data_IF_300503971960
#
_entry.id   IF_300503971960
#
_cell.length_a   1.000
_cell.length_b   1.000
_cell.length_c   1.000
_cell.angle_alpha   90.00
_cell.angle_beta   90.00
_cell.angle_gamma   90.00
#
_symmetry.space_group_name_H-M   'P 1'
#
loop_
_entity.id
_entity.type
_entity.pdbx_description
1 polymer ?
#
# COMPACT_ATOMS: atom_id res chain seq x y z
N UNK A 1 -17.97 -37.04 7.09
CA UNK A 1 -16.62 -36.34 7.61
C UNK A 1 -15.82 -35.92 6.49
N UNK A 2 -15.58 -36.56 5.26
CA UNK A 2 -14.52 -35.97 4.60
C UNK A 2 -14.48 -34.20 3.86
N UNK A 3 -15.88 -34.37 3.85
CA UNK A 3 -16.29 -32.50 3.44
C UNK A 3 -15.93 -31.65 4.78
N UNK A 4 -16.44 -31.97 5.88
CA UNK A 4 -16.06 -31.10 6.94
C UNK A 4 -14.39 -31.01 7.26
N UNK A 5 -13.28 -31.76 6.58
CA UNK A 5 -12.26 -32.10 6.78
C UNK A 5 -11.83 -30.88 5.45
N UNK A 6 -12.20 -30.96 4.39
CA UNK A 6 -12.14 -30.01 3.32
C UNK A 6 -12.27 -28.66 3.29
N UNK A 7 -13.39 -28.36 4.38
CA UNK A 7 -14.10 -27.29 4.59
C UNK A 7 -12.87 -26.78 5.79
N UNK A 8 -12.45 -27.28 6.53
CA UNK A 8 -11.29 -26.91 7.27
C UNK A 8 -9.84 -26.54 7.03
N UNK A 9 -9.51 -27.56 5.89
CA UNK A 9 -8.41 -26.59 5.13
C UNK A 9 -8.37 -25.59 4.58
N UNK A 10 -9.59 -25.36 3.95
CA UNK A 10 -10.11 -24.37 2.87
C UNK A 10 -10.33 -23.18 4.00
N UNK A 11 -10.69 -23.15 5.05
CA UNK A 11 -10.31 -21.84 5.85
C UNK A 11 -9.00 -21.60 5.78
N UNK A 12 -8.24 -21.96 6.05
CA UNK A 12 -6.59 -21.88 5.88
C UNK A 12 -6.39 -21.23 4.51
N UNK A 13 -6.69 -21.87 3.70
CA UNK A 13 -5.77 -21.65 1.96
C UNK A 13 -6.59 -20.18 1.96
N UNK A 14 -8.15 -19.89 1.72
CA UNK A 14 -8.92 -18.89 1.86
C UNK A 14 -8.68 -17.32 2.77
N UNK A 15 -8.13 -18.03 3.79
CA UNK A 15 -7.51 -16.89 4.76
C UNK A 15 -6.13 -16.12 4.14
N UNK A 16 -5.01 -17.39 3.86
CA UNK A 16 -4.01 -17.03 3.12
C UNK A 16 -4.28 -16.31 1.23
N UNK A 17 -5.17 -16.57 1.30
CA UNK A 17 -5.48 -16.35 -0.29
C UNK A 17 -6.22 -14.54 -0.03
N UNK A 18 -6.92 -14.26 0.78
CA UNK A 18 -7.32 -12.80 1.14
C UNK A 18 -6.14 -12.09 1.98
N UNK A 19 -5.54 -12.55 2.70
CA UNK A 19 -4.54 -11.90 2.84
C UNK A 19 -3.96 -11.26 2.29
N UNK A 20 -3.17 -12.61 1.49
CA UNK A 20 -2.00 -11.89 0.14
C UNK A 20 -3.10 -11.29 -1.07
N UNK A 21 -4.05 -11.16 -1.14
CA UNK A 21 -4.37 -10.24 -1.94
C UNK A 21 -4.52 -9.12 -1.57
N UNK A 22 -5.05 -8.80 -0.58
CA UNK A 22 -5.54 -7.40 0.54
C UNK A 22 -3.79 -6.81 0.37
N UNK A 23 -3.13 -7.40 1.03
CA UNK A 23 -1.55 -7.14 0.93
C UNK A 23 -1.28 -6.51 -0.75
N UNK A 24 -1.57 -7.39 -1.52
CA UNK A 24 -0.72 -6.73 -2.68
C UNK A 24 -1.38 -6.70 -3.26
N UNK A 25 -2.75 -5.80 -3.11
CA UNK A 25 -3.13 -4.70 -4.10
C UNK A 25 -3.58 -3.61 -2.93
N UNK A 26 -3.04 -3.15 -1.62
CA UNK A 26 -2.73 -2.16 -0.85
C UNK A 26 -1.36 -2.00 -0.55
N UNK A 27 -0.49 -2.88 0.38
CA UNK A 27 0.76 -2.71 0.85
C UNK A 27 1.63 -2.95 -0.59
N UNK A 28 1.55 -3.62 -1.03
CA UNK A 28 2.71 -3.85 -1.82
C UNK A 28 2.27 -3.56 -3.82
N UNK A 29 1.25 -2.61 -3.42
CA UNK A 29 0.90 -1.55 -4.78
C UNK A 29 1.81 -0.44 -4.98
N UNK A 30 1.98 -0.21 -5.91
CA UNK A 30 2.93 0.70 -5.57
C UNK A 30 1.87 2.60 -6.40
N UNK A 31 0.61 1.95 -7.10
CA UNK A 31 -0.62 2.68 -7.19
C UNK A 31 -0.98 3.20 -6.44
N UNK A 32 -1.46 2.55 -5.26
CA UNK A 32 -2.12 2.26 -4.31
C UNK A 32 -1.08 3.52 -3.30
N UNK A 33 0.23 3.12 -2.85
CA UNK A 33 0.79 3.97 -2.40
C UNK A 33 0.98 5.47 -3.08
N UNK A 34 1.18 5.94 -4.14
CA UNK A 34 1.03 6.90 -4.60
C UNK A 34 0.37 7.97 -4.53
N UNK A 35 -1.08 7.11 -4.66
CA UNK A 35 -2.62 7.34 -4.03
C UNK A 35 -2.36 8.22 -3.23
N UNK A 36 -2.15 7.30 -1.92
CA UNK A 36 -2.52 7.78 -0.59
C UNK A 36 -1.00 9.00 -0.44
N UNK A 37 -0.06 9.21 -0.81
CA UNK A 37 0.76 10.02 -1.07
C UNK A 37 0.30 11.34 -1.61
N UNK A 38 -0.34 11.12 -2.57
CA UNK A 38 -0.91 12.23 -3.24
C UNK A 38 -2.25 13.39 -2.46
N UNK A 39 -3.28 12.20 -1.63
CA UNK A 39 -4.27 12.65 -0.46
C UNK A 39 -4.18 12.93 0.33
N UNK A 40 -3.20 12.19 1.63
CA UNK A 40 -2.68 12.27 2.51
C UNK A 40 -2.19 13.76 2.83
N UNK A 41 -1.75 14.84 2.20
CA UNK A 41 -0.69 15.78 2.16
C UNK A 41 0.12 15.90 2.82
N UNK A 42 0.84 14.76 2.71
CA UNK A 42 2.42 14.60 3.08
C UNK A 42 3.00 15.04 2.06
N UNK A 43 2.81 15.09 1.41
CA UNK A 43 3.63 15.88 -0.26
C UNK A 43 3.14 17.75 1.18
N UNK A 44 2.55 18.18 1.54
CA UNK A 44 3.13 19.49 2.17
C UNK A 44 3.94 19.22 3.18
N UNK A 45 3.69 18.49 3.83
CA UNK A 45 4.75 18.02 5.18
C UNK A 45 5.80 18.14 4.63
N UNK A 46 6.76 17.50 3.76
CA UNK A 46 8.12 17.46 3.08
C UNK A 46 8.04 18.99 1.97
N UNK A 47 7.20 19.10 1.36
CA UNK A 47 7.41 20.60 0.67
C UNK A 47 7.45 21.59 1.85
N UNK A 48 7.28 21.79 3.05
CA UNK A 48 6.97 22.34 4.56
C UNK A 48 8.29 22.32 4.72
N UNK A 49 9.31 21.10 5.17
CA UNK A 49 10.16 21.09 5.65
C UNK A 49 11.48 21.85 4.22
N UNK A 50 11.09 20.97 3.26
CA UNK A 50 12.27 21.97 2.35
C UNK A 50 11.93 22.99 2.11
N UNK A 51 11.27 23.68 2.08
CA UNK A 51 10.73 24.99 1.91
C UNK A 51 11.14 25.75 3.16
N UNK A 52 11.03 25.02 4.53
CA UNK A 52 11.61 25.67 5.62
C UNK A 52 13.35 25.58 5.38
N UNK A 53 13.49 24.82 5.39
CA UNK A 53 15.62 24.40 4.79
C UNK A 53 16.13 25.60 4.07
N UNK A 54 15.03 25.89 2.79
CA UNK A 54 14.92 27.01 2.11
C UNK A 54 15.31 28.00 2.58
N UNK A 55 13.95 28.07 3.63
CA UNK A 55 13.77 29.45 4.05
C UNK A 55 15.17 30.57 4.56
N UNK A 56 16.24 30.11 5.06
CA UNK A 56 17.57 30.58 5.55
C UNK A 56 17.91 31.16 4.31
N UNK A 57 18.05 30.60 3.37
CA UNK A 57 18.85 31.35 1.94
C UNK A 57 17.89 31.63 0.89
N UNK A 58 16.77 31.74 0.81
CA UNK A 58 15.58 32.57 0.53
C UNK A 58 15.85 33.73 1.05
N UNK A 59 15.66 34.10 2.04
CA UNK A 59 15.60 35.43 3.18
C UNK A 59 17.10 36.23 2.50
N UNK A 60 18.07 35.51 2.61
CA UNK A 60 18.98 36.38 2.11
C UNK A 60 19.29 36.57 0.62
N UNK A 61 18.35 36.13 -0.07
CA UNK A 61 17.68 36.08 -1.31
C UNK A 61 16.59 37.22 -1.64
N UNK A 62 15.89 37.57 -1.16
CA UNK A 62 14.71 38.32 -1.10
C UNK A 62 14.13 37.46 -1.45
N UNK A 63 14.14 36.38 -1.40
CA UNK A 63 12.83 35.40 -2.94
C UNK A 63 11.70 35.03 -1.28
N UNK A 64 10.80 35.18 -2.39
CA UNK A 64 9.57 34.30 -1.52
C UNK A 64 9.46 32.66 -1.56
N UNK A 65 8.29 32.63 -0.49
CA UNK A 65 8.79 30.64 0.03
C UNK A 65 7.82 30.37 -1.15
N UNK A 66 8.27 29.11 -2.02
CA UNK A 66 7.96 28.16 -2.57
C UNK A 66 8.22 28.62 -4.43
N UNK A 67 9.08 29.64 -4.88
CA UNK A 67 9.67 29.96 -5.82
C UNK A 67 11.07 28.95 -5.91
N UNK A 68 11.85 28.87 -5.39
CA UNK A 68 12.62 28.01 -5.47
C UNK A 68 12.75 26.66 -5.63
N UNK A 69 11.58 26.21 -5.20
CA UNK A 69 11.11 24.52 -5.17
C UNK A 69 9.63 24.86 -4.84
N UNK A 70 8.83 24.44 -6.23
CA UNK A 70 7.17 24.38 -6.39
C UNK A 70 7.17 23.41 -5.82
N UNK A 71 5.38 23.39 -5.18
CA UNK A 71 4.92 21.96 -4.53
C UNK A 71 5.03 20.43 -5.28
N UNK A 72 4.48 21.68 -6.63
CA UNK A 72 4.34 20.32 -7.75
C UNK A 72 5.94 19.52 -8.28
N UNK A 73 6.74 20.09 -7.85
CA UNK A 73 8.03 19.69 -7.84
C UNK A 73 8.44 18.67 -7.12
N UNK A 74 8.22 19.03 -5.91
CA UNK A 74 8.32 18.01 -4.90
C UNK A 74 7.71 16.63 -4.48
N UNK A 75 6.24 17.25 -5.07
CA UNK A 75 5.18 16.49 -5.13
C UNK A 75 5.79 14.75 -6.28
N UNK A 76 6.18 15.44 -7.57
CA UNK A 76 6.75 14.56 -8.50
C UNK A 76 7.95 13.99 -8.25
N UNK A 77 9.09 14.32 -7.88
CA UNK A 77 10.05 13.85 -7.27
C UNK A 77 9.80 12.51 -5.63
N UNK A 78 8.42 12.97 -4.96
CA UNK A 78 7.98 12.32 -3.89
C UNK A 78 7.55 10.85 -4.50
N UNK A 79 6.55 11.08 -5.82
CA UNK A 79 6.03 9.84 -6.27
C UNK A 79 7.12 9.20 -7.11
N UNK A 80 7.97 9.81 -7.81
CA UNK A 80 9.19 9.03 -8.39
C UNK A 80 10.32 8.10 -7.67
N UNK A 81 10.34 8.65 -6.51
CA UNK A 81 11.11 7.99 -4.95
C UNK A 81 9.82 7.14 -4.75
N UNK A 82 8.62 6.89 -4.43
CA UNK A 82 7.55 5.72 -4.16
C UNK A 82 7.80 4.97 -5.35
N UNK A 83 7.92 5.68 -6.47
CA UNK A 83 7.77 4.20 -7.74
C UNK A 83 9.81 3.41 -7.55
N UNK A 84 10.61 4.63 -7.56
CA UNK A 84 11.78 3.74 -7.16
C UNK A 84 11.91 2.99 -6.35
N UNK A 85 11.46 3.30 -5.05
CA UNK A 85 11.12 2.23 -4.10
C UNK A 85 10.88 0.92 -4.54
N UNK A 86 9.49 0.86 -4.68
CA UNK A 86 9.04 -0.78 -4.77
C UNK A 86 9.04 -1.07 -6.15
N UNK A 87 10.10 -0.43 -7.17
CA UNK A 87 11.20 -0.97 -8.03
C UNK A 87 12.37 -1.69 -7.51
N UNK A 88 12.73 -1.02 -6.74
CA UNK A 88 13.87 -2.21 -5.54
C UNK A 88 15.45 -1.40 -6.42
N UNK A 89 15.13 0.16 -7.03
CA UNK A 89 16.09 0.86 -7.63
C UNK A 89 17.11 0.73 -6.30
N UNK A 90 18.56 1.26 -6.41
CA UNK A 90 19.46 2.01 -5.60
C UNK A 90 19.60 3.14 -5.34
N UNK A 91 18.75 4.01 -6.35
CA UNK A 91 18.68 5.15 -6.14
C UNK A 91 17.31 5.79 -5.99
N UNK A 92 16.63 6.02 -4.97
CA UNK A 92 15.37 6.13 -4.32
C UNK A 92 14.88 7.67 -4.80
N UNK A 93 15.98 8.66 -4.10
CA UNK A 93 15.89 10.04 -4.55
C UNK A 93 16.92 10.44 -5.16
N UNK A 94 16.94 11.45 -6.52
CA UNK A 94 17.72 11.97 -7.46
C UNK A 94 18.08 13.21 -6.16
N UNK A 95 18.76 13.24 -5.35
CA UNK A 95 19.62 14.52 -4.57
C UNK A 95 20.19 15.13 -5.63
N UNK A 96 20.62 15.11 -6.45
CA UNK A 96 21.73 15.65 -7.58
C UNK A 96 20.66 16.65 -8.45
N UNK A 97 19.51 15.47 -8.78
CA UNK A 97 18.58 16.43 -10.00
C UNK A 97 17.56 17.87 -9.45
N UNK A 98 17.11 17.69 -7.77
CA UNK A 98 16.64 17.96 -6.96
C UNK A 98 17.18 18.87 -6.96
N UNK A 99 18.46 19.72 -6.62
CA UNK A 99 19.53 20.47 -6.36
C UNK A 99 19.91 21.56 -7.89
N UNK A 100 19.76 20.64 -9.25
CA UNK A 100 19.72 21.03 -10.51
C UNK A 100 18.52 21.89 -10.98
N UNK A 101 17.10 21.45 -10.38
CA UNK A 101 15.99 22.06 -10.64
C UNK A 101 15.99 23.36 -9.63
N UNK A 102 16.83 23.49 -8.30
CA UNK A 102 16.59 24.51 -7.41
C UNK A 102 17.75 25.85 -8.40
N UNK A 103 19.03 25.11 -8.70
CA UNK A 103 19.80 25.89 -9.55
C UNK A 103 19.19 26.42 -10.51
N UNK A 104 18.35 25.83 -11.37
CA UNK A 104 17.64 26.34 -12.89
C UNK A 104 16.77 27.35 -12.09
N UNK A 105 15.94 27.53 -11.16
CA UNK A 105 14.96 27.70 -10.85
C UNK A 105 15.77 29.49 -10.68
N UNK A 106 16.62 29.24 -9.52
CA UNK A 106 17.34 30.25 -9.19
C UNK A 106 17.64 31.33 -10.48
N UNK A 107 18.44 30.22 -11.59
CA UNK A 107 18.87 31.22 -12.77
C UNK A 107 17.57 31.87 -13.63
N UNK A 108 16.22 31.44 -13.71
CA UNK A 108 15.32 31.99 -14.21
C UNK A 108 14.62 33.34 -13.25
N UNK A 109 15.05 32.92 -11.67
CA UNK A 109 14.23 34.00 -11.25
C UNK A 109 15.62 35.53 -11.27
N UNK A 110 16.42 35.10 -11.43
CA UNK A 110 17.45 35.58 -11.78
C UNK A 110 17.32 37.01 -13.06
N UNK A 111 17.08 36.16 -14.14
CA UNK A 111 16.75 36.42 -15.39
C UNK A 111 15.92 37.11 -15.52
N UNK A 112 14.65 37.13 -14.59
CA UNK A 112 13.62 37.71 -14.61
C UNK A 112 13.26 39.17 -14.31
N UNK A 113 14.39 39.23 -13.45
CA UNK A 113 14.85 40.38 -12.19
C UNK A 113 14.13 40.58 -10.84
N UNK A 114 13.41 39.29 -10.62
CA UNK A 114 12.12 38.87 -9.39
C UNK A 114 13.61 38.74 -7.99
N UNK A 115 14.62 38.32 -8.19
CA UNK A 115 15.79 38.05 -7.36
C UNK A 115 16.18 39.40 -7.29
N UNK A 116 15.55 40.17 -5.91
CA UNK A 116 15.79 41.81 -5.70
C UNK A 116 17.17 42.15 -4.59
N UNK A 117 18.27 41.94 -5.44
CA UNK A 117 19.39 41.83 -5.24
C UNK A 117 20.11 42.17 -6.29
N UNK A 118 19.44 42.43 -7.27
CA UNK A 118 20.57 43.68 -8.39
C UNK A 118 21.51 42.68 -8.75
N UNK A 119 21.83 41.50 -8.86
CA UNK A 119 22.84 40.59 -9.27
C UNK A 119 23.02 40.01 -10.55
N UNK A 120 23.97 39.75 -11.29
CA UNK A 120 24.43 39.52 -12.70
C UNK A 120 24.64 37.40 -12.25
N UNK A 121 24.03 36.86 -13.18
CA UNK A 121 24.01 35.66 -13.32
C UNK A 121 25.59 34.85 -13.20
N UNK A 122 26.44 35.80 -13.65
CA UNK A 122 28.14 35.98 -13.74
C UNK A 122 28.94 36.37 -12.44
N UNK A 123 27.77 36.68 -11.21
CA UNK A 123 28.86 37.69 -10.48
C UNK A 123 29.29 36.44 -9.37
N UNK A 124 30.37 36.61 -8.90
CA UNK A 124 31.21 35.75 -7.99
C UNK A 124 30.33 35.54 -6.83
N UNK A 125 29.62 36.69 -6.31
CA UNK A 125 28.72 36.29 -5.10
C UNK A 125 26.88 35.53 -5.32
N UNK A 126 26.95 35.43 -6.70
CA UNK A 126 25.68 34.83 -6.89
C UNK A 126 26.47 33.60 -7.43
N UNK A 127 27.33 33.14 -8.07
CA UNK A 127 28.00 31.40 -8.19
C UNK A 127 28.58 31.05 -6.98
N UNK A 128 28.70 31.83 -6.02
CA UNK A 128 29.24 31.03 -4.36
C UNK A 128 27.50 30.70 -3.76
N UNK A 129 26.76 31.36 -3.61
CA UNK A 129 25.60 31.58 -3.50
C UNK A 129 24.39 29.96 -3.63
N UNK A 130 24.76 30.22 -5.01
CA UNK A 130 23.89 29.06 -5.71
C UNK A 130 24.36 27.51 -5.79
N UNK A 131 25.97 27.77 -5.02
CA UNK A 131 26.99 27.09 -4.77
C UNK A 131 26.32 26.56 -3.57
N UNK A 132 26.26 27.41 -2.55
CA UNK A 132 25.73 27.17 -1.18
C UNK A 132 24.60 26.19 -0.58
N UNK A 133 23.79 27.12 -2.11
CA UNK A 133 22.19 26.66 -1.49
C UNK A 133 22.30 24.98 -2.13
N UNK A 134 22.42 24.75 -3.59
CA UNK A 134 22.68 23.83 -4.17
C UNK A 134 23.58 22.41 -3.17
N UNK A 135 24.47 22.67 -2.43
CA UNK A 135 25.36 22.17 -1.77
C UNK A 135 24.37 21.72 -0.37
N UNK A 136 23.59 22.58 0.16
CA UNK A 136 22.82 22.84 1.34
C UNK A 136 21.39 21.83 0.80
N UNK A 137 20.77 21.90 0.04
CA UNK A 137 19.90 20.85 -0.51
C UNK A 137 20.34 19.45 -0.37
N UNK A 138 21.38 19.78 -1.24
CA UNK A 138 22.23 17.95 -1.41
C UNK A 138 22.84 17.43 0.44
N UNK A 139 23.15 17.98 0.85
CA UNK A 139 23.54 17.28 2.34
C UNK A 139 22.45 16.98 3.15
N UNK A 140 21.16 17.87 3.19
CA UNK A 140 19.98 17.69 3.63
C UNK A 140 19.47 16.76 3.37
N UNK A 141 19.16 16.53 2.04
CA UNK A 141 18.44 15.33 1.86
C UNK A 141 19.47 14.50 1.44
N UNK A 142 21.04 13.92 0.94
CA UNK A 142 21.46 13.23 1.52
C UNK A 142 21.81 12.51 3.12
N UNK A 143 21.72 13.87 3.97
CA UNK A 143 21.57 13.79 5.58
C UNK A 143 20.41 12.79 5.85
N UNK A 144 19.21 13.26 5.29
CA UNK A 144 17.81 12.91 5.85
C UNK A 144 17.28 10.95 5.04
N UNK A 145 18.56 10.87 4.08
CA UNK A 145 18.89 9.60 2.90
C UNK A 145 20.24 9.02 4.16
N UNK A 146 20.99 9.26 4.47
CA UNK A 146 22.18 9.05 4.84
C UNK A 146 22.59 8.96 5.94
N UNK A 147 21.84 9.79 7.23
CA UNK A 147 22.07 8.91 8.38
C UNK A 147 20.57 7.71 8.73
N UNK A 148 19.96 7.25 7.55
CA UNK A 148 19.07 6.44 7.61
C UNK A 148 19.36 5.35 6.67
N UNK A 149 20.84 5.04 6.56
CA UNK A 149 21.51 3.93 5.62
C UNK A 149 20.76 2.27 6.14
N UNK A 150 19.31 2.26 6.63
CA UNK A 150 18.55 1.37 6.49
C UNK A 150 17.56 1.38 5.48
N UNK A 151 17.22 2.50 4.99
CA UNK A 151 16.72 2.45 3.51
C UNK A 151 17.02 1.48 2.65
N UNK A 152 17.98 1.17 2.29
CA UNK A 152 18.45 0.08 1.18
C UNK A 152 17.63 -1.31 1.92
N UNK A 153 18.21 -1.94 3.45
CA UNK A 153 17.86 -2.67 4.15
C UNK A 153 16.02 -2.71 4.28
N UNK A 154 15.17 -1.92 4.68
CA UNK A 154 14.00 -1.79 4.68
C UNK A 154 13.52 -1.99 3.21
N UNK A 155 13.76 -1.47 1.71
CA UNK A 155 13.85 -1.80 1.15
C UNK A 155 14.03 -2.91 0.39
N UNK A 156 15.14 -4.28 0.81
CA UNK A 156 15.30 -5.15 0.63
C UNK A 156 14.60 -6.13 1.88
N UNK A 157 14.08 -5.81 2.43
CA UNK A 157 12.99 -6.69 3.65
C UNK A 157 11.58 -6.45 2.31
N UNK A 158 11.02 -5.37 2.31
CA UNK A 158 10.21 -4.81 1.63
C UNK A 158 9.97 -5.60 0.53
N UNK A 159 10.75 -5.89 -0.58
CA UNK A 159 10.89 -6.35 -1.66
C UNK A 159 10.59 -8.10 -1.31
N UNK A 160 11.52 -8.80 0.02
CA UNK A 160 11.30 -10.04 0.76
C UNK A 160 10.17 -10.11 1.07
N UNK A 161 9.10 -9.56 1.76
CA UNK A 161 7.90 -9.81 2.15
C UNK A 161 7.31 -9.61 0.94
N UNK A 162 7.28 -9.14 -0.12
CA UNK A 162 6.75 -8.49 -1.29
C UNK A 162 7.01 -10.28 -2.16
N UNK A 163 8.03 -10.60 -2.23
CA UNK A 163 7.85 -11.66 -2.45
C UNK A 163 7.04 -12.81 -1.76
N UNK A 164 7.38 -12.91 -0.67
CA UNK A 164 6.52 -13.66 0.15
C UNK A 164 4.86 -13.83 0.45
N UNK A 165 4.32 -12.67 -0.08
CA UNK A 165 2.97 -12.65 -0.02
C UNK A 165 2.70 -13.24 -1.70
N UNK A 166 3.26 -12.63 -2.37
CA UNK A 166 2.81 -12.99 -3.73
C UNK A 166 2.70 -14.94 -4.05
N UNK A 167 4.15 -15.31 -3.07
CA UNK A 167 4.05 -16.77 -3.33
C UNK A 167 3.03 -17.27 -2.48
N UNK A 168 2.63 -16.52 -1.22
CA UNK A 168 1.48 -17.12 -0.48
C UNK A 168 0.39 -16.96 -0.94
N UNK A 169 -0.10 -15.88 -1.88
CA UNK A 169 -1.17 -15.53 -2.30
C UNK A 169 -1.50 -16.77 -3.77
N UNK A 170 -0.28 -16.82 -4.34
CA UNK A 170 -0.22 -17.89 -5.22
C UNK A 170 -0.81 -19.33 -4.71
N UNK A 171 0.19 -19.86 -4.20
CA UNK A 171 -0.30 -21.22 -3.25
C UNK A 171 -1.41 -20.78 -2.78
N UNK A 172 -1.91 -20.16 -2.06
CA UNK A 172 -2.98 -20.58 -1.36
C UNK A 172 -4.29 -20.29 -2.19
N UNK A 173 -4.04 -19.57 -3.09
CA UNK A 173 -4.90 -19.54 -4.07
C UNK A 173 -4.97 -20.83 -4.92
N UNK A 174 -4.15 -21.20 -5.42
CA UNK A 174 -4.30 -22.21 -6.00
C UNK A 174 -4.86 -23.76 -5.13
N UNK A 175 -4.57 -23.75 -4.11
CA UNK A 175 -4.56 -24.68 -2.88
C UNK A 175 -6.24 -24.73 -2.81
N UNK A 176 -6.80 -23.39 -3.19
CA UNK A 176 -8.31 -22.80 -2.52
C UNK A 176 -8.72 -23.68 -3.82
N UNK A 177 -8.70 -22.90 -5.27
CA UNK A 177 -9.33 -24.05 -6.35
C UNK A 177 -9.41 -25.36 -6.03
N UNK A 178 -8.57 -25.71 -6.09
CA UNK A 178 -8.32 -27.69 -6.17
C UNK A 178 -9.10 -27.97 -4.79
N UNK A 179 -9.18 -27.54 -3.35
CA UNK A 179 -10.18 -27.92 -2.47
C UNK A 179 -11.76 -27.23 -2.69
N UNK A 180 -11.99 -26.51 -3.79
CA UNK A 180 -13.42 -26.13 -4.00
C UNK A 180 -13.54 -26.84 -5.51
N UNK A 181 -12.63 -27.63 -5.97
CA UNK A 181 -12.83 -28.65 -7.00
C UNK A 181 -13.33 -29.78 -6.42
N UNK A 182 -12.59 -30.12 -5.49
CA UNK A 182 -12.86 -31.69 -4.72
C UNK A 182 -13.78 -31.22 -4.09
N UNK A 183 -14.69 -30.02 -3.83
CA UNK A 183 -15.54 -30.21 -2.76
C UNK A 183 -16.73 -30.32 -3.38
N UNK A 184 -16.68 -29.83 -4.89
CA UNK A 184 -17.83 -29.78 -5.32
C UNK A 184 -17.78 -31.52 -5.69
N UNK A 185 -17.04 -31.80 -6.62
CA UNK A 185 -16.93 -33.41 -6.98
C UNK A 185 -17.38 -34.47 -5.52
N UNK A 186 -17.18 -34.40 -4.22
CA UNK A 186 -17.57 -34.82 -2.85
C UNK A 186 -19.02 -34.48 -2.55
N UNK A 187 -19.24 -33.36 -3.05
CA UNK A 187 -21.22 -33.41 -3.08
C UNK A 187 -21.75 -33.65 -3.82
N UNK A 188 -21.19 -34.57 -5.01
CA UNK A 188 -21.94 -35.07 -6.56
C UNK A 188 -22.74 -34.18 -7.10
N UNK A 189 -24.38 -34.53 -7.39
CA UNK A 189 -25.10 -34.46 -7.97
C UNK A 189 -26.06 -33.28 -7.32
N UNK A 190 -25.68 -33.18 -6.08
CA UNK A 190 -26.20 -32.28 -5.11
C UNK A 190 -26.38 -30.62 -5.08
N UNK A 191 -27.24 -29.79 -5.92
CA UNK A 191 -26.55 -28.62 -6.33
C UNK A 191 -26.80 -27.99 -5.19
N UNK A 192 -25.91 -27.02 -5.33
CA UNK A 192 -25.32 -25.96 -4.38
C UNK A 192 -24.94 -26.06 -2.74
N UNK A 193 -25.05 -27.60 -3.02
CA UNK A 193 -24.25 -28.06 -1.09
C UNK A 193 -23.02 -27.42 -1.46
N UNK A 194 -22.20 -27.40 -2.68
CA UNK A 194 -20.62 -27.02 -2.08
C UNK A 194 -20.65 -25.55 -1.76
N UNK A 195 -21.96 -24.90 -2.22
CA UNK A 195 -21.98 -23.29 -2.19
C UNK A 195 -21.80 -23.00 -0.50
N UNK A 196 -22.74 -23.80 0.07
CA UNK A 196 -22.52 -23.93 1.80
C UNK A 196 -21.24 -23.93 2.31
N UNK A 197 -21.02 -25.52 2.28
CA UNK A 197 -19.07 -25.59 2.49
C UNK A 197 -18.33 -24.29 2.38
N UNK A 198 -18.30 -23.55 0.84
CA UNK A 198 -17.50 -22.72 0.55
C UNK A 198 -17.89 -21.34 1.63
N UNK A 199 -19.06 -20.87 1.31
CA UNK A 199 -19.36 -20.12 2.16
C UNK A 199 -19.50 -20.28 3.52
N UNK A 200 -19.56 -20.98 4.21
CA UNK A 200 -19.15 -21.19 5.83
C UNK A 200 -17.63 -21.51 6.04
N UNK A 201 -16.81 -21.62 5.01
CA UNK A 201 -15.40 -22.20 5.03
C UNK A 201 -14.44 -20.34 4.60
N UNK A 202 -15.34 -19.33 4.22
CA UNK A 202 -15.09 -18.15 3.73
C UNK A 202 -15.42 -17.19 5.32
N UNK A 203 -16.50 -17.55 5.95
CA UNK A 203 -17.57 -16.83 7.02
C UNK A 203 -15.93 -16.89 8.05
N UNK A 204 -15.36 -18.10 7.78
CA UNK A 204 -14.42 -18.62 9.39
C UNK A 204 -13.04 -18.60 8.55
N UNK A 205 -12.92 -18.07 7.76
CA UNK A 205 -11.62 -18.21 7.19
C UNK A 205 -11.06 -16.16 7.67
N UNK A 206 -12.18 -14.85 7.30
CA UNK A 206 -12.43 -13.82 7.74
C UNK A 206 -12.85 -13.35 9.00
N UNK A 207 -13.03 -14.34 9.85
CA UNK A 207 -13.14 -13.69 11.60
C UNK A 207 -11.71 -13.29 12.15
N UNK A 208 -10.90 -14.48 12.24
CA UNK A 208 -9.45 -14.31 12.74
C UNK A 208 -8.57 -13.36 11.84
N UNK A 209 -8.50 -13.09 10.88
CA UNK A 209 -8.24 -11.40 10.17
C UNK A 209 -8.71 -10.33 10.83
N UNK A 210 -10.31 -10.40 10.75
CA UNK A 210 -10.71 -9.35 11.44
C UNK A 210 -10.37 -8.75 12.52
N UNK A 211 -10.34 -10.07 13.67
CA UNK A 211 -9.64 -9.71 15.07
C UNK A 211 -8.04 -9.37 14.55
N UNK A 212 -7.40 -9.43 14.21
CA UNK A 212 -5.83 -9.32 13.81
C UNK A 212 -5.81 -7.70 13.30
N UNK A 213 -6.92 -7.69 12.36
CA UNK A 213 -6.68 -6.29 11.82
C UNK A 213 -7.46 -5.13 12.80
N UNK A 214 -7.92 -5.66 13.55
CA UNK A 214 -8.86 -4.74 14.49
C UNK A 214 -7.72 -4.59 16.15
N UNK A 215 -6.90 -5.26 16.55
CA UNK A 215 -5.78 -5.29 17.07
C UNK A 215 -4.82 -4.25 16.68
N UNK A 216 -4.62 -4.58 15.73
CA UNK A 216 -3.37 -3.78 14.36
C UNK A 216 -3.68 -2.33 14.84
N UNK A 217 -5.20 -1.90 14.11
CA UNK A 217 -5.55 -0.94 14.11
C UNK A 217 -5.90 -0.26 15.67
N UNK A 218 -6.56 -1.24 16.46
CA UNK A 218 -6.41 -0.69 17.77
C UNK A 218 -5.15 -0.08 19.04
N UNK A 219 -4.13 -0.78 18.68
CA UNK A 219 -2.84 -0.57 19.26
C UNK A 219 -1.82 0.15 18.37
N UNK A 220 -2.17 0.43 17.17
CA UNK A 220 -1.18 1.46 16.44
C UNK A 220 -0.19 0.84 16.64
N UNK A 221 0.28 -0.51 16.14
CA UNK A 221 1.63 -1.25 16.39
C UNK A 221 2.04 -1.07 15.70
N UNK A 222 1.74 -0.86 14.51
CA UNK A 222 2.74 -0.14 13.01
C UNK A 222 4.03 0.95 13.49
N UNK A 223 3.15 2.02 14.36
CA UNK A 223 4.99 2.19 14.65
C UNK A 223 5.97 1.89 15.57
N UNK A 224 5.84 0.69 16.15
CA UNK A 224 6.56 0.24 16.70
C UNK A 224 7.56 -1.26 15.44
N UNK A 225 7.07 -1.02 14.56
CA UNK A 225 7.92 -1.86 13.56
C UNK A 225 8.15 -1.13 12.03
N UNK A 226 7.94 0.25 12.22
CA UNK A 226 8.23 1.40 11.50
C UNK A 226 9.92 2.11 12.28
N UNK A 227 10.71 1.40 12.26
CA UNK A 227 11.63 2.63 12.97
C UNK A 227 12.17 3.80 12.52
N UNK A 228 12.37 4.43 13.64
CA UNK A 228 11.75 6.03 13.62
C UNK A 228 12.59 6.75 12.32
N UNK A 229 14.11 5.85 12.16
CA UNK A 229 14.31 6.52 10.83
C UNK A 229 13.93 6.48 9.32
N UNK A 230 13.03 5.80 9.41
CA UNK A 230 11.72 5.22 8.18
C UNK A 230 10.49 5.76 8.74
N UNK A 231 10.28 7.35 9.50
CA UNK A 231 9.35 8.23 9.70
C UNK A 231 9.56 9.66 8.67
N UNK A 232 10.83 9.71 9.08
CA UNK A 232 11.60 10.96 8.56
C UNK A 232 11.63 10.95 6.82
N UNK A 233 11.71 9.39 6.28
CA UNK A 233 11.85 9.82 4.72
C UNK A 233 10.59 10.17 3.88
N UNK A 234 11.42 11.06 2.74
CA UNK A 234 10.47 11.15 1.56
C UNK A 234 9.02 10.63 1.09
N UNK A 235 9.25 9.38 1.85
CA UNK A 235 8.24 8.58 1.76
C UNK A 235 7.84 7.80 3.23
N UNK A 236 5.88 8.43 3.06
CA UNK A 236 5.48 8.15 4.32
C UNK A 236 4.73 7.01 4.41
N UNK A 237 5.60 5.96 5.44
CA UNK A 237 5.53 4.64 5.32
C UNK A 237 3.99 4.78 6.24
N UNK A 238 4.41 5.21 7.64
CA UNK A 238 3.23 5.03 9.24
C UNK A 238 2.35 5.86 8.20
N UNK A 239 1.92 6.74 7.06
CA UNK A 239 0.31 7.20 6.52
C UNK A 239 -0.24 5.89 5.66
N UNK A 240 0.73 5.48 5.26
CA UNK A 240 0.56 4.35 3.98
C UNK A 240 0.47 2.94 4.76
N UNK A 241 0.78 2.93 5.48
CA UNK A 241 0.48 1.67 6.87
C UNK A 241 -0.64 1.57 7.29
N UNK A 242 -1.06 3.14 7.94
CA UNK A 242 -2.63 3.49 8.53
C UNK A 242 -3.55 2.59 7.04
N UNK A 243 -3.28 3.57 5.81
CA UNK A 243 -4.67 3.24 4.67
C UNK A 243 -4.38 1.77 3.95
N UNK A 244 -2.89 1.07 4.31
CA UNK A 244 -2.80 -0.29 4.03
C UNK A 244 -4.26 -1.02 5.10
N UNK A 245 -3.92 -0.87 6.47
CA UNK A 245 -5.19 -1.63 7.04
C UNK A 245 -6.52 -1.02 7.04
N UNK A 246 -6.69 -0.01 7.05
CA UNK A 246 -8.10 0.58 6.43
C UNK A 246 -8.77 -0.24 5.42
N UNK A 247 -7.99 -0.49 4.16
CA UNK A 247 -8.10 -0.69 3.06
C UNK A 247 -8.23 -2.25 3.09
N UNK A 248 -7.67 -3.47 3.97
CA UNK A 248 -7.34 -4.26 4.23
C UNK A 248 -8.46 -4.99 5.24
N UNK A 249 -8.79 -3.87 5.47
CA UNK A 249 -10.32 -3.98 6.55
C UNK A 249 -11.80 -4.04 5.84
N UNK A 250 -11.56 -2.85 4.84
CA UNK A 250 -12.46 -2.93 4.03
C UNK A 250 -12.72 -4.30 2.88
N UNK A 251 -11.69 -4.80 2.76
CA UNK A 251 -11.72 -6.29 1.82
C UNK A 251 -11.70 -7.10 2.10
N UNK A 252 -11.61 -7.53 4.02
CA UNK A 252 -12.32 -8.62 4.71
C UNK A 252 -13.23 -8.16 5.01
N UNK A 253 -14.40 -7.61 5.00
CA UNK A 253 -15.57 -7.08 5.13
C UNK A 253 -16.44 -7.33 3.60
N UNK A 254 -15.56 -7.02 2.29
CA UNK A 254 -16.45 -7.35 1.21
C UNK A 254 -16.22 -9.56 1.20
N UNK A 255 -15.20 -9.63 1.70
CA UNK A 255 -15.03 -11.08 1.89
C UNK A 255 -16.05 -11.61 2.20
N UNK A 256 -16.08 -11.02 3.79
CA UNK A 256 -17.73 -11.50 4.59
C UNK A 256 -18.89 -11.30 3.57
N UNK A 257 -19.36 -10.37 2.61
CA UNK A 257 -20.48 -10.55 2.30
C UNK A 257 -20.59 -11.44 1.19
N UNK A 258 -19.16 -11.65 0.75
CA UNK A 258 -19.41 -12.71 -0.58
C UNK A 258 -19.53 -14.05 -0.18
N UNK A 259 -18.90 -14.34 1.10
CA UNK A 259 -18.86 -16.01 1.55
C UNK A 259 -20.39 -16.10 2.39
N UNK A 260 -20.98 -14.73 3.26
CA UNK A 260 -22.18 -14.82 3.58
C UNK A 260 -23.63 -14.85 2.12
N UNK A 261 -23.25 -14.24 1.28
CA UNK A 261 -23.86 -14.80 0.02
C UNK A 261 -23.87 -15.92 -0.46
N UNK A 262 -22.77 -16.76 -0.24
CA UNK A 262 -22.18 -18.21 -0.90
C UNK A 262 -23.08 -18.71 0.25
N UNK A 263 -23.05 -18.65 1.36
CA UNK A 263 -23.54 -19.68 2.42
C UNK A 263 -24.95 -19.69 2.63
N UNK A 264 -26.04 -18.36 2.06
CA UNK A 264 -27.58 -18.25 1.76
C UNK A 264 -27.37 -19.45 0.50
N UNK A 265 -27.01 -19.11 -0.28
CA UNK A 265 -27.53 -19.96 -1.35
C UNK A 265 -27.50 -21.12 -1.20
N UNK A 266 -26.39 -21.60 -0.38
CA UNK A 266 -25.68 -23.52 -0.04
C UNK A 266 -27.16 -23.52 0.72
N UNK A 267 -27.83 -22.66 1.85
CA UNK A 267 -29.11 -23.10 2.60
C UNK A 267 -30.22 -23.29 1.72
N UNK A 268 -30.22 -22.12 0.86
CA UNK A 268 -31.70 -21.99 -0.04
C UNK A 268 -31.58 -23.82 -1.35
N UNK A 269 -30.26 -24.07 -1.47
CA UNK A 269 -30.44 -24.85 -2.05
C UNK A 269 -30.81 -25.90 -1.21
N UNK A 270 -30.06 -26.65 -0.30
CA UNK A 270 -30.18 -27.89 0.57
C UNK A 270 -31.79 -27.66 1.10
N UNK A 271 -32.87 -26.53 1.55
CA UNK A 271 -33.94 -26.58 1.96
C UNK A 271 -35.06 -27.30 0.55
N UNK A 272 -34.28 -26.97 -0.81
CA UNK A 272 -35.05 -27.10 -1.87
C UNK A 272 -35.08 -28.34 -2.55
N UNK A 273 -34.08 -28.60 -2.30
CA UNK A 273 -33.52 -30.62 -2.63
C UNK A 273 -34.44 -31.19 -0.93
N UNK A 274 -34.47 -30.78 0.02
CA UNK A 274 -35.44 -31.36 1.00
C UNK A 274 -37.03 -31.52 0.70
N UNK A 275 -36.93 -30.44 0.32
CA UNK A 275 -38.45 -30.21 -0.18
C UNK A 275 -38.94 -31.08 -1.53
N UNK A 276 -38.09 -31.16 -2.38
CA UNK A 276 -38.42 -32.11 -4.01
C UNK A 276 -38.20 -33.19 -3.22
N UNK A 277 -37.29 -34.17 -2.66
CA UNK A 277 -36.99 -35.58 -1.97
C UNK A 277 -38.48 -35.70 -1.14
N UNK A 278 -39.36 -34.76 -0.31
CA UNK A 278 -40.83 -35.16 -0.14
C UNK A 278 -41.47 -35.49 -0.98
N UNK A 279 -41.85 -34.76 -1.91
CA UNK A 279 -42.50 -34.94 -3.00
C UNK A 279 -42.37 -36.26 -3.75
N UNK A 280 -41.19 -36.70 -3.93
CA UNK A 280 -41.01 -38.08 -4.87
C UNK A 280 -41.31 -39.16 -3.60
N UNK A 281 -41.41 -38.84 -2.33
CA UNK A 281 -41.40 -40.31 -1.47
C UNK A 281 -42.99 -40.31 -1.38
N UNK A 282 -43.80 -39.33 -1.27
CA UNK A 282 -45.36 -39.12 -1.01
C UNK A 282 -45.86 -39.74 -2.81
N UNK A 283 -45.16 -39.29 -3.97
CA UNK A 283 -45.84 -40.19 -5.16
C UNK A 283 -45.69 -41.10 -5.35
N UNK A 284 -44.36 -41.89 -4.73
CA UNK A 284 -44.24 -43.22 -4.88
C UNK A 284 -45.06 -44.08 -3.58
N UNK A 285 -45.85 -43.57 -2.26
CA UNK A 285 -46.77 -44.25 -1.67
C UNK A 285 -48.10 -43.85 -2.22
N UNK A 286 -48.14 -43.34 -3.43
CA UNK A 286 -49.72 -43.53 -4.27
C UNK A 286 -49.47 -44.87 -5.44
N UNK A 287 -48.22 -45.05 -5.55
CA UNK A 287 -48.62 -46.79 -6.37
C UNK A 287 -49.19 -47.40 -5.45
#
# INVERSE_FOLDING_TARGET
MLSWLVTFIMVFSLAITFLGWGLKTTAFNVNFAKQEVQTSGLNKELATDLMLALDSYRSDLGIEPGKLLTKQQVNEDIILAVENFYAGKETILDTKKIAEQVATNMDNYLQTGELGLGLNVNSERYLALKSTVTTGIQEKLAWNLGQNANINDVQTEFMKAKQIVDTLFKVGLTLSIILAVILVLLQGLRPFNWAYYLGLAGCWATVPFYLLLWLLAKYQIYSSFIPYSARTIAIPLEKIAVAVTASLQATVFAGVIVALGLLILGIIGMRFQQKVGHYGIHMAKRR
#
